data_IF_583163158304
#
_entry.id   IF_583163158304
#
_cell.length_a   1.000
_cell.length_b   1.000
_cell.length_c   1.000
_cell.angle_alpha   90.00
_cell.angle_beta   90.00
_cell.angle_gamma   90.00
#
_symmetry.space_group_name_H-M   'P 1'
#
loop_
_entity.id
_entity.type
_entity.pdbx_description
1 polymer ?
#
# COMPACT_ATOMS: atom_id res chain seq x y z
N UNK A 1 23.24 7.93 14.75
CA UNK A 1 22.28 7.67 15.28
C UNK A 1 21.18 6.87 14.64
N UNK A 2 21.47 5.83 14.32
CA UNK A 2 20.33 5.06 12.59
C UNK A 2 19.27 5.14 13.26
N UNK A 3 18.23 5.43 12.76
CA UNK A 3 16.60 5.31 13.38
C UNK A 3 15.99 4.31 12.89
N UNK A 4 15.97 3.42 14.01
CA UNK A 4 14.97 1.54 12.77
C UNK A 4 14.64 2.04 11.13
N UNK A 5 13.90 3.04 10.73
CA UNK A 5 13.86 3.36 9.53
C UNK A 5 15.01 2.73 8.48
N UNK A 6 16.24 3.44 9.05
CA UNK A 6 17.08 3.27 7.93
C UNK A 6 17.67 1.53 8.42
N UNK A 7 17.37 0.54 8.99
CA UNK A 7 17.99 -0.45 9.03
C UNK A 7 17.14 -1.20 7.90
N UNK A 8 15.67 -1.13 8.09
CA UNK A 8 14.65 -1.25 6.62
C UNK A 8 15.11 -1.04 5.45
N UNK A 9 15.55 0.21 5.33
CA UNK A 9 16.08 0.44 3.89
C UNK A 9 17.27 0.10 3.31
N UNK A 10 17.84 -0.96 4.22
CA UNK A 10 19.23 -1.78 3.79
C UNK A 10 18.79 -3.63 2.95
N UNK A 11 17.23 -3.53 3.10
CA UNK A 11 16.64 -5.02 2.37
C UNK A 11 16.46 -4.79 0.79
N UNK A 12 17.31 -5.70 -0.01
CA UNK A 12 17.03 -5.24 -1.18
C UNK A 12 16.00 -5.54 -2.02
N UNK A 13 14.72 -5.00 -2.05
CA UNK A 13 13.29 -5.13 -2.70
C UNK A 13 13.19 -4.68 -3.72
N UNK A 14 12.55 -5.40 -4.90
CA UNK A 14 11.64 -5.06 -6.03
C UNK A 14 10.44 -5.07 -6.13
N UNK A 15 9.46 -4.09 -6.38
CA UNK A 15 8.74 -4.31 -6.58
C UNK A 15 7.99 -4.51 -8.18
N UNK A 16 7.43 -5.75 -8.23
CA UNK A 16 7.27 -6.48 -9.53
C UNK A 16 5.80 -6.02 -9.88
N UNK A 17 5.50 -5.87 -11.13
CA UNK A 17 4.30 -5.66 -11.80
C UNK A 17 4.62 -6.41 -13.46
N UNK A 18 2.80 -6.53 -13.46
CA UNK A 18 3.52 -7.50 -15.21
C UNK A 18 2.88 -5.92 -16.26
N UNK A 19 3.77 -6.13 -17.57
CA UNK A 19 3.22 -5.77 -18.32
C UNK A 19 1.88 -5.77 -18.82
N UNK A 20 1.61 -4.75 -19.22
CA UNK A 20 0.35 -4.76 -19.93
C UNK A 20 0.16 -4.49 -20.97
N UNK A 21 0.33 -4.77 -22.35
CA UNK A 21 0.39 -4.30 -23.56
C UNK A 21 -1.14 -3.84 -24.19
N UNK A 22 -1.42 -2.70 -24.54
CA UNK A 22 -2.59 -2.71 -25.35
C UNK A 22 -3.61 -3.95 -26.17
N UNK A 23 -2.72 -4.56 -26.69
CA UNK A 23 -3.37 -5.78 -26.67
C UNK A 23 -3.52 -7.16 -26.39
N UNK A 24 -1.98 -6.96 -25.11
CA UNK A 24 -2.91 -7.90 -24.16
C UNK A 24 -4.36 -7.47 -23.03
N UNK A 25 -4.42 -6.43 -23.46
CA UNK A 25 -5.82 -5.86 -22.11
C UNK A 25 -7.54 -6.28 -23.02
N UNK A 26 -7.29 -6.38 -24.40
CA UNK A 26 -8.24 -7.01 -25.17
C UNK A 26 -8.20 -8.36 -25.33
N UNK A 27 -7.18 -9.02 -24.88
CA UNK A 27 -7.03 -10.82 -25.07
C UNK A 27 -7.26 -11.15 -23.63
N UNK A 28 -8.36 -10.21 -22.47
CA UNK A 28 -8.66 -10.52 -21.75
C UNK A 28 -7.28 -11.22 -20.35
N UNK A 29 -6.08 -10.63 -20.62
CA UNK A 29 -4.75 -11.37 -19.66
C UNK A 29 -4.80 -10.61 -18.65
N UNK A 30 -4.87 -11.09 -17.39
CA UNK A 30 -4.80 -9.92 -16.23
C UNK A 30 -3.63 -9.59 -15.42
N UNK A 31 -3.41 -8.65 -15.22
CA UNK A 31 -2.35 -7.86 -14.34
C UNK A 31 -2.13 -7.91 -13.34
N UNK A 32 -3.09 -9.42 -12.68
CA UNK A 32 -2.60 -9.84 -11.45
C UNK A 32 -1.78 -11.36 -11.40
N UNK A 33 -1.16 -11.34 -10.46
CA UNK A 33 -0.39 -12.36 -10.13
C UNK A 33 -1.18 -13.65 -9.53
N UNK A 34 -1.11 -15.10 -9.96
CA UNK A 34 -1.92 -16.13 -9.59
C UNK A 34 -0.82 -16.62 -8.45
N UNK A 35 -1.22 -17.62 -7.94
CA UNK A 35 -0.84 -18.21 -6.81
C UNK A 35 0.74 -19.07 -7.34
N UNK A 36 0.48 -19.64 -9.01
CA UNK A 36 1.00 -20.61 -9.16
C UNK A 36 2.68 -20.06 -9.72
N UNK A 37 2.24 -18.14 -10.07
CA UNK A 37 2.90 -17.05 -10.30
C UNK A 37 4.12 -16.47 -9.57
N UNK A 38 3.49 -16.48 -7.97
CA UNK A 38 3.97 -16.18 -7.01
C UNK A 38 5.08 -17.11 -6.86
N UNK A 39 4.33 -18.63 -6.64
CA UNK A 39 4.97 -20.12 -5.84
C UNK A 39 6.58 -19.57 -7.12
N UNK A 40 6.29 -19.91 -7.97
CA UNK A 40 7.26 -19.54 -9.51
C UNK A 40 8.53 -18.85 -9.13
N UNK A 41 8.39 -17.44 -8.76
CA UNK A 41 9.09 -16.35 -8.23
C UNK A 41 9.50 -16.70 -6.90
N UNK A 42 8.93 -17.48 -5.89
CA UNK A 42 9.38 -17.56 -5.01
C UNK A 42 10.62 -18.61 -4.71
N UNK A 43 10.38 -19.72 -5.97
CA UNK A 43 11.12 -20.31 -6.34
C UNK A 43 12.59 -20.44 -7.06
N UNK A 44 12.73 -18.96 -7.37
CA UNK A 44 13.89 -18.73 -8.29
C UNK A 44 15.21 -18.23 -7.24
N UNK A 45 16.37 -18.68 -7.80
CA UNK A 45 17.73 -18.54 -7.05
C UNK A 45 18.01 -17.51 -6.22
N UNK A 46 17.25 -16.18 -7.43
CA UNK A 46 17.73 -14.66 -6.44
C UNK A 46 17.02 -14.38 -5.64
N UNK A 47 15.97 -14.76 -5.09
CA UNK A 47 14.48 -14.78 -4.72
C UNK A 47 15.22 -15.31 -2.92
N UNK A 48 15.05 -14.33 -2.17
CA UNK A 48 15.32 -14.47 -0.53
C UNK A 48 13.88 -14.84 0.01
N UNK A 49 12.67 -13.64 -0.83
CA UNK A 49 11.31 -13.75 -0.30
C UNK A 49 10.24 -12.88 -1.06
N UNK A 50 9.17 -12.96 -0.80
CA UNK A 50 8.12 -12.49 -1.63
C UNK A 50 7.10 -12.10 -1.04
N UNK A 51 6.83 -11.09 -0.82
CA UNK A 51 5.35 -10.70 -0.43
C UNK A 51 4.24 -10.25 -1.26
N UNK A 52 2.90 -10.22 -0.97
CA UNK A 52 2.12 -9.63 -2.31
C UNK A 52 1.26 -8.22 -1.48
N UNK A 53 1.33 -7.49 -2.04
CA UNK A 53 0.08 -6.44 -1.80
C UNK A 53 -1.41 -6.85 -2.22
N UNK A 54 -2.07 -6.77 -0.87
CA UNK A 54 -3.40 -7.89 -0.85
C UNK A 54 -4.24 -5.96 -0.83
N UNK A 55 -5.06 -5.85 -2.21
CA UNK A 55 -5.86 -4.93 -2.30
C UNK A 55 -7.10 -4.95 -1.21
N UNK A 56 -7.70 -3.97 -1.49
CA UNK A 56 -9.38 -3.52 -0.98
C UNK A 56 -9.69 -4.27 -1.82
N UNK A 57 -11.04 -4.57 -1.64
CA UNK A 57 -12.00 -5.25 -2.58
C UNK A 57 -13.00 -4.70 -2.74
N UNK A 58 -13.28 -4.00 -1.19
CA UNK A 58 -14.67 -3.41 -1.24
C UNK A 58 -14.37 -1.53 -1.38
N UNK A 59 -15.28 -0.69 -1.53
CA UNK A 59 -15.68 0.86 -1.31
C UNK A 59 -14.35 1.29 -0.56
N UNK A 60 -13.70 2.29 -0.64
CA UNK A 60 -13.32 3.04 0.77
C UNK A 60 -13.70 4.43 0.60
N UNK A 61 -14.04 5.14 0.98
CA UNK A 61 -14.40 6.89 1.14
C UNK A 61 -13.35 7.18 2.79
N UNK A 62 -12.89 8.36 2.42
CA UNK A 62 -11.69 9.02 3.50
C UNK A 62 -12.60 10.13 3.56
N UNK A 63 -12.97 11.00 4.81
CA UNK A 63 -13.14 12.55 5.20
C UNK A 63 -12.38 12.86 6.33
N UNK A 64 -11.81 14.12 5.49
CA UNK A 64 -11.30 14.68 6.33
C UNK A 64 -11.75 15.98 6.67
N UNK A 65 -12.51 16.12 8.02
CA UNK A 65 -13.33 17.50 8.73
C UNK A 65 -12.21 18.12 9.18
N UNK A 66 -12.04 19.69 8.66
CA UNK A 66 -11.53 20.39 9.58
C UNK A 66 -12.75 21.68 10.10
N UNK A 67 -13.17 21.20 10.88
CA UNK A 67 -14.80 21.71 11.25
C UNK A 67 -14.59 22.99 11.81
N UNK A 68 -13.71 23.80 12.15
CA UNK A 68 -12.89 25.07 12.51
C UNK A 68 -12.51 26.14 11.27
N UNK A 69 -11.99 25.63 10.04
CA UNK A 69 -12.22 25.90 9.02
C UNK A 69 -13.15 25.59 7.88
N UNK A 70 -13.96 25.72 8.44
CA UNK A 70 -15.29 24.85 7.42
C UNK A 70 -15.32 24.29 6.39
N UNK A 71 -14.46 22.87 6.33
CA UNK A 71 -13.33 22.22 5.21
C UNK A 71 -14.35 20.98 5.13
N UNK A 72 -14.92 20.02 4.66
CA UNK A 72 -14.80 18.85 4.39
C UNK A 72 -14.74 18.16 3.28
N UNK A 73 -13.33 17.53 3.14
CA UNK A 73 -13.43 16.74 2.22
C UNK A 73 -13.45 15.19 2.24
N UNK A 74 -14.22 15.03 0.93
CA UNK A 74 -14.16 13.49 1.01
C UNK A 74 -14.02 13.16 -0.13
N UNK A 75 -13.07 11.90 -0.21
CA UNK A 75 -12.65 11.33 -1.50
C UNK A 75 -12.50 9.88 -1.54
N UNK A 76 -12.61 9.19 -2.52
CA UNK A 76 -12.37 7.53 -2.77
C UNK A 76 -11.09 7.27 -2.31
N UNK A 77 -10.99 6.56 -1.43
CA UNK A 77 -9.51 6.07 -1.41
C UNK A 77 -9.33 4.39 -1.80
N UNK A 78 -8.02 4.08 -1.74
CA UNK A 78 -7.74 2.61 -2.30
C UNK A 78 -6.82 2.19 -1.17
N UNK A 79 -7.50 1.03 -0.24
CA UNK A 79 -5.99 0.60 0.90
C UNK A 79 -5.33 -0.66 0.18
N UNK A 80 -3.95 -0.47 0.38
CA UNK A 80 -3.23 -2.01 -0.21
C UNK A 80 -2.74 -2.97 1.42
N UNK A 81 -2.45 -3.96 1.69
CA UNK A 81 -1.78 -4.37 3.21
C UNK A 81 -0.67 -5.08 2.50
N UNK A 82 0.88 -5.00 3.30
CA UNK A 82 1.69 -6.15 2.62
C UNK A 82 2.07 -6.90 4.11
N UNK A 83 2.56 -7.70 4.27
CA UNK A 83 3.09 -8.86 5.31
C UNK A 83 3.87 -7.54 6.17
N UNK A 84 4.10 -7.52 7.36
CA UNK A 84 4.67 -7.13 8.19
C UNK A 84 5.94 -6.59 8.23
N UNK A 85 6.36 -8.05 7.89
CA UNK A 85 8.01 -7.55 7.48
C UNK A 85 8.35 -6.96 6.86
N UNK A 86 7.91 -5.84 5.50
CA UNK A 86 8.17 -5.29 4.71
C UNK A 86 7.68 -3.39 4.97
N UNK A 87 6.85 -3.59 6.04
CA UNK A 87 6.62 -2.12 6.34
C UNK A 87 7.84 -1.36 7.33
N UNK A 88 8.02 -0.40 6.68
CA UNK A 88 9.53 0.77 7.39
C UNK A 88 9.00 1.51 7.88
N UNK A 89 8.36 1.46 8.95
CA UNK A 89 7.92 2.14 10.21
C UNK A 89 7.48 1.20 11.10
N UNK A 90 7.77 1.94 12.33
CA UNK A 90 7.34 1.30 13.60
C UNK A 90 5.91 0.24 13.80
N UNK A 91 6.29 -0.79 14.23
CA UNK A 91 4.87 -1.91 14.04
C UNK A 91 4.40 -1.84 15.65
N UNK A 92 4.82 -0.61 16.40
CA UNK A 92 4.11 -0.55 17.77
C UNK A 92 2.55 -0.18 17.78
N UNK A 93 2.19 0.56 17.09
CA UNK A 93 0.73 0.42 16.89
C UNK A 93 -0.17 -0.05 15.66
N UNK A 94 0.92 -1.02 14.87
CA UNK A 94 0.41 -1.07 13.59
C UNK A 94 -0.57 -2.51 14.04
N UNK A 95 -1.23 -2.61 14.80
CA UNK A 95 -2.61 -3.67 14.38
C UNK A 95 -4.33 -3.36 14.82
N UNK A 96 -5.01 -3.58 14.52
CA UNK A 96 -5.97 -3.59 14.52
C UNK A 96 -7.05 -4.47 15.03
N UNK A 97 -7.65 -3.41 15.83
CA UNK A 97 -8.57 -4.46 17.28
C UNK A 97 -10.53 -3.45 16.60
N UNK A 98 -11.16 -4.88 16.41
CA UNK A 98 -12.46 -4.55 15.46
C UNK A 98 -12.93 -4.21 16.96
N UNK A 99 -12.94 -3.89 18.34
CA UNK A 99 -13.70 -2.88 19.15
C UNK A 99 -13.52 -1.44 19.44
N UNK A 100 -12.43 -1.34 19.04
CA UNK A 100 -11.97 0.29 19.03
C UNK A 100 -12.58 0.88 17.63
N UNK A 101 -12.59 0.11 16.63
CA UNK A 101 -12.98 0.69 15.01
C UNK A 101 -12.20 1.75 14.67
N UNK A 102 -10.98 1.88 15.24
CA UNK A 102 -9.90 2.62 14.75
C UNK A 102 -8.89 1.54 13.90
N UNK A 103 -8.31 2.16 12.69
CA UNK A 103 -7.24 1.62 11.88
C UNK A 103 -6.36 2.72 11.71
N UNK A 104 -5.51 1.83 11.70
CA UNK A 104 -3.84 2.43 11.89
C UNK A 104 -3.78 2.40 10.66
N UNK A 105 -2.95 3.67 9.84
CA UNK A 105 -2.96 3.82 8.56
C UNK A 105 -1.63 4.84 8.39
N UNK A 106 -0.65 3.74 7.16
CA UNK A 106 0.72 4.47 6.44
C UNK A 106 0.45 5.03 4.98
N UNK A 107 0.89 6.47 5.29
CA UNK A 107 1.06 6.97 4.39
C UNK A 107 2.40 7.10 3.68
N UNK A 108 2.21 7.21 1.94
CA UNK A 108 3.67 7.37 1.36
C UNK A 108 3.58 9.15 1.54
N UNK A 109 4.85 9.02 2.18
CA UNK A 109 5.75 10.49 2.71
C UNK A 109 5.84 11.45 1.66
N UNK A 110 5.51 11.14 0.31
CA UNK A 110 5.44 12.14 -0.65
C UNK A 110 3.98 12.69 -0.69
N UNK A 111 2.96 12.25 -0.26
CA UNK A 111 1.83 12.63 -0.04
C UNK A 111 1.57 13.81 0.98
N UNK A 112 2.13 14.05 1.92
CA UNK A 112 2.48 15.22 2.57
C UNK A 112 3.26 16.34 2.38
N UNK A 113 3.99 15.91 1.09
CA UNK A 113 4.43 16.87 0.49
C UNK A 113 3.68 17.86 -0.40
N UNK A 114 2.78 17.13 -1.20
CA UNK A 114 2.09 17.21 -2.34
C UNK A 114 0.67 18.01 -1.46
N UNK A 115 0.19 17.53 -0.65
CA UNK A 115 -0.29 18.45 0.47
C UNK A 115 -0.06 19.89 0.69
N UNK A 116 0.98 19.90 1.31
CA UNK A 116 1.62 21.04 1.96
C UNK A 116 2.37 21.89 0.84
N UNK A 117 2.77 21.33 -0.47
CA UNK A 117 3.04 22.14 -1.66
C UNK A 117 2.26 22.56 -2.90
N UNK A 118 1.39 21.85 -2.87
CA UNK A 118 0.23 22.13 -3.96
C UNK A 118 -1.19 22.39 -3.21
N UNK A 119 -1.67 21.44 -2.46
CA UNK A 119 -2.72 22.14 -2.19
C UNK A 119 -3.59 22.99 -1.15
N UNK A 120 -2.74 22.55 -0.06
CA UNK A 120 -2.58 23.68 0.69
C UNK A 120 -2.46 25.22 0.65
N UNK A 121 -1.27 25.67 -0.26
CA UNK A 121 -0.75 26.39 -0.77
C UNK A 121 -1.92 27.07 -1.55
N UNK A 122 -2.23 26.49 -2.54
CA UNK A 122 -3.41 26.95 -3.55
C UNK A 122 -4.84 27.23 -2.89
N UNK A 123 -5.13 26.52 -1.94
CA UNK A 123 -6.36 27.32 -0.91
C UNK A 123 -6.07 28.10 0.20
N UNK A 124 -4.94 28.57 0.51
CA UNK A 124 -4.52 29.31 1.79
C UNK A 124 -4.55 28.27 2.95
N UNK A 125 -4.55 27.09 2.87
CA UNK A 125 -4.70 26.10 4.27
C UNK A 125 -3.12 26.06 4.72
N UNK A 126 -3.05 25.65 5.87
CA UNK A 126 -1.77 25.68 6.84
C UNK A 126 -1.21 24.20 6.02
N UNK A 127 0.28 24.46 6.38
CA UNK A 127 1.04 23.23 6.10
C UNK A 127 1.02 22.41 7.57
N UNK A 128 0.98 20.99 7.26
CA UNK A 128 0.97 20.29 8.20
C UNK A 128 2.22 19.24 8.41
N UNK A 129 2.84 19.36 9.00
CA UNK A 129 3.61 18.48 9.70
C UNK A 129 3.51 17.19 9.82
N UNK A 130 4.45 15.93 9.98
CA UNK A 130 3.99 14.81 10.34
C UNK A 130 3.54 14.29 11.89
N UNK A 131 4.18 14.92 12.64
CA UNK A 131 3.13 15.03 13.56
C UNK A 131 1.96 16.06 14.10
N UNK A 132 1.46 17.08 13.19
CA UNK A 132 0.38 17.15 13.26
C UNK A 132 -0.52 15.86 12.56
N UNK A 133 -0.34 15.88 11.85
CA UNK A 133 -0.66 14.78 10.93
C UNK A 133 -1.13 13.39 11.39
N UNK A 134 -0.05 13.11 12.60
CA UNK A 134 -0.72 11.48 13.33
C UNK A 134 -1.47 11.72 14.56
N UNK A 135 -2.30 13.28 14.44
CA UNK A 135 -2.91 13.51 15.29
C UNK A 135 -4.30 14.02 14.97
N UNK A 136 -4.56 13.74 13.51
CA UNK A 136 -5.74 14.00 12.44
C UNK A 136 -6.28 12.68 12.97
N UNK A 137 -7.49 12.55 13.04
CA UNK A 137 -8.29 11.44 12.65
C UNK A 137 -9.30 11.52 11.22
N UNK A 138 -9.44 10.34 10.66
CA UNK A 138 -9.90 11.06 9.17
C UNK A 138 -10.96 9.93 9.35
N UNK A 139 -12.21 10.08 8.95
CA UNK A 139 -13.71 9.41 8.92
C UNK A 139 -12.98 8.55 7.87
N UNK A 140 -13.51 7.22 8.07
CA UNK A 140 -13.47 6.00 6.81
C UNK A 140 -14.59 5.11 7.08
N UNK A 141 -15.32 5.56 5.49
CA UNK A 141 -16.24 4.69 5.31
C UNK A 141 -15.87 3.87 4.44
N UNK A 142 -16.50 2.53 4.59
CA UNK A 142 -16.60 1.19 4.11
C UNK A 142 -18.03 0.60 3.38
N UNK A 143 -17.79 0.29 2.32
CA UNK A 143 -19.12 -0.25 1.70
C UNK A 143 -18.79 -1.30 0.91
N UNK A 144 -19.58 -2.18 1.14
CA UNK A 144 -19.63 -4.12 0.37
C UNK A 144 -20.94 -4.74 1.05
N UNK A 145 -20.92 -5.65 0.49
CA UNK A 145 -21.61 -6.75 0.62
C UNK A 145 -23.09 -6.49 1.73
N UNK A 146 -23.56 -5.16 1.06
CA UNK A 146 -24.87 -4.96 1.55
C UNK A 146 -24.88 -4.20 2.86
N UNK A 147 -23.24 -3.81 3.48
CA UNK A 147 -22.71 -3.37 4.66
C UNK A 147 -22.42 -2.03 4.29
N UNK A 148 -22.57 -1.14 5.01
CA UNK A 148 -21.92 0.53 5.37
C UNK A 148 -21.18 0.79 6.64
N UNK A 149 -20.36 0.74 7.38
CA UNK A 149 -19.85 0.82 8.29
C UNK A 149 -19.07 2.41 8.17
N UNK A 150 -18.99 3.07 9.51
CA UNK A 150 -17.97 4.06 9.72
C UNK A 150 -16.64 3.65 10.62
N UNK A 151 -15.97 3.91 10.38
CA UNK A 151 -14.57 3.67 11.14
C UNK A 151 -13.56 5.07 11.27
N UNK A 152 -12.75 5.26 11.95
CA UNK A 152 -12.31 6.01 12.09
C UNK A 152 -10.62 5.76 11.60
N UNK A 153 -9.63 6.69 11.07
CA UNK A 153 -8.40 6.11 10.52
C UNK A 153 -7.35 7.38 11.80
N UNK A 154 -6.03 6.62 11.86
CA UNK A 154 -5.05 7.34 12.52
C UNK A 154 -3.88 6.97 11.61
N UNK A 155 -3.18 8.52 11.36
CA UNK A 155 -2.14 7.73 10.51
C UNK A 155 -0.77 7.50 11.90
N UNK A 156 0.01 6.73 11.28
CA UNK A 156 0.86 6.17 12.39
C UNK A 156 2.49 6.30 11.73
N UNK A 157 2.24 6.47 10.39
CA UNK A 157 3.78 6.68 10.21
C UNK A 157 3.57 7.19 8.57
N UNK A 158 4.76 7.82 8.16
CA UNK A 158 4.94 7.95 6.38
C UNK A 158 6.02 6.87 6.29
N UNK A 159 5.77 6.39 4.80
CA UNK A 159 6.62 5.88 4.48
C UNK A 159 7.21 5.94 3.19
N UNK A 160 8.71 5.62 3.28
CA UNK A 160 9.93 6.16 2.27
C UNK A 160 9.73 5.27 0.89
N UNK A 161 9.41 4.03 1.28
CA UNK A 161 9.56 3.29 0.28
C UNK A 161 8.51 2.58 -0.69
N UNK A 162 7.19 2.67 0.06
CA UNK A 162 6.16 1.87 -0.75
C UNK A 162 4.92 3.25 -1.06
N UNK A 163 4.76 3.13 -2.04
CA UNK A 163 4.19 4.83 -2.51
C UNK A 163 2.52 4.26 -2.44
N UNK A 164 1.83 3.80 -1.39
CA UNK A 164 0.71 3.12 -1.51
C UNK A 164 0.08 3.89 0.09
N UNK A 165 -1.58 3.38 0.47
CA UNK A 165 -2.17 3.35 1.38
C UNK A 165 -1.57 1.97 2.04
N UNK A 166 -1.24 2.40 3.04
CA UNK A 166 -0.97 0.77 4.02
C UNK A 166 -2.00 0.65 5.02
N UNK A 167 -2.81 0.05 5.42
CA UNK A 167 -3.31 -0.81 6.24
C UNK A 167 -2.98 -1.70 7.34
N UNK A 168 -3.38 -2.44 8.10
CA UNK A 168 -2.51 -3.68 8.41
C UNK A 168 -3.25 -4.91 8.23
N UNK A 169 -1.92 -5.44 7.26
CA UNK A 169 -2.44 -6.81 7.32
C UNK A 169 -3.93 -8.19 7.59
N UNK A 170 -3.60 -8.02 9.00
CA UNK A 170 -4.92 -8.73 9.71
C UNK A 170 -6.14 -7.77 9.53
N UNK A 171 -6.37 -6.19 9.34
CA UNK A 171 -7.40 -5.46 9.23
C UNK A 171 -7.89 -5.50 7.56
N UNK A 172 -6.84 -5.87 6.59
CA UNK A 172 -7.56 -6.08 4.82
C UNK A 172 -8.12 -7.09 4.87
N UNK A 173 -7.40 -8.54 5.54
CA UNK A 173 -7.97 -10.08 5.60
C UNK A 173 -9.49 -9.98 6.65
N UNK A 174 -9.65 -9.35 7.73
CA UNK A 174 -10.93 -9.55 8.21
C UNK A 174 -11.72 -8.19 7.40
N UNK A 175 -11.44 -7.65 6.64
CA UNK A 175 -12.74 -6.55 5.97
C UNK A 175 -12.65 -7.16 4.77
N UNK A 176 -11.59 -7.69 3.47
CA UNK A 176 -11.98 -8.04 2.75
C UNK A 176 -13.27 -9.57 2.93
N UNK A 177 -12.83 -9.92 4.18
CA UNK A 177 -13.79 -11.07 4.29
C UNK A 177 -15.48 -10.71 4.65
N UNK A 178 -15.26 -9.91 5.28
CA UNK A 178 -16.34 -9.11 5.80
C UNK A 178 -17.09 -8.54 4.72
N UNK A 179 -16.86 -7.00 3.82
CA UNK A 179 -17.09 -6.87 2.48
C UNK A 179 -16.99 -7.03 1.14
N UNK A 180 -15.94 -7.97 1.18
CA UNK A 180 -16.13 -8.50 -0.05
C UNK A 180 -16.49 -10.01 0.20
N UNK A 181 -16.74 -11.04 0.59
CA UNK A 181 -16.58 -12.22 1.09
C UNK A 181 -16.73 -12.97 -0.72
N UNK A 182 -16.94 -12.60 -1.63
CA UNK A 182 -17.01 -13.68 -2.66
C UNK A 182 -16.18 -13.04 -3.82
N UNK A 183 -15.26 -12.41 -3.46
CA UNK A 183 -14.36 -11.68 -4.31
C UNK A 183 -12.79 -12.42 -3.63
N UNK A 184 -11.73 -12.70 -4.59
CA UNK A 184 -10.74 -13.40 -4.17
C UNK A 184 -9.43 -12.24 -4.59
N UNK A 185 -8.81 -11.79 -3.07
CA UNK A 185 -7.81 -11.21 -3.76
C UNK A 185 -6.56 -11.69 -4.78
N UNK A 186 -6.61 -11.15 -5.66
CA UNK A 186 -5.21 -11.40 -6.55
C UNK A 186 -4.30 -10.06 -6.43
N UNK A 187 -2.85 -10.57 -6.12
CA UNK A 187 -2.46 -8.65 -5.85
C UNK A 187 -1.67 -8.51 -7.77
N UNK A 188 -1.69 -7.15 -7.66
CA UNK A 188 -1.19 -6.68 -8.95
C UNK A 188 0.39 -6.06 -9.02
N UNK A 189 1.08 -6.28 -8.24
CA UNK A 189 2.18 -5.78 -7.22
C UNK A 189 2.91 -6.58 -6.48
N UNK A 190 3.87 -7.34 -6.31
CA UNK A 190 4.71 -8.24 -5.47
C UNK A 190 5.72 -7.77 -4.89
N UNK A 191 6.27 -7.35 -3.47
CA UNK A 191 7.50 -6.95 -3.35
C UNK A 191 8.53 -8.22 -3.51
N UNK A 192 9.52 -8.41 -4.24
CA UNK A 192 10.63 -9.78 -4.21
C UNK A 192 11.76 -8.92 -3.51
N UNK A 193 12.34 -9.85 -2.02
CA UNK A 193 13.34 -9.33 -1.67
C UNK A 193 14.60 -10.69 -2.40
N UNK A 194 15.56 -9.75 -2.92
CA UNK A 194 16.56 -10.31 -3.80
C UNK A 194 17.63 -10.64 -2.32
N UNK A 195 18.86 -11.73 -3.41
CA UNK A 195 19.89 -12.00 -2.54
C UNK A 195 21.14 -10.58 -3.14
N UNK A 196 20.64 -10.87 -4.57
CA UNK A 196 21.69 -9.63 -4.31
C UNK A 196 21.22 -8.80 -5.65
N UNK A 197 20.49 -7.35 -5.86
CA UNK A 197 19.91 -6.56 -6.61
C UNK A 197 20.77 -6.37 -7.94
N UNK A 198 22.06 -6.56 -8.22
CA UNK A 198 22.92 -6.96 -9.36
C UNK A 198 22.85 -7.87 -10.69
N UNK A 199 22.40 -8.83 -9.66
CA UNK A 199 22.10 -10.44 -10.49
C UNK A 199 21.29 -10.33 -11.97
N UNK A 200 22.31 -10.67 -12.53
CA UNK A 200 21.63 -10.68 -14.15
C UNK A 200 20.35 -11.53 -14.29
N UNK A 201 20.56 -12.66 -13.47
CA UNK A 201 19.04 -13.83 -13.44
C UNK A 201 17.92 -13.11 -13.38
N UNK A 202 17.63 -11.71 -12.67
CA UNK A 202 16.71 -11.23 -12.08
C UNK A 202 16.26 -10.53 -13.20
N UNK A 203 16.82 -9.78 -13.97
CA UNK A 203 16.52 -9.12 -15.38
C UNK A 203 16.18 -10.35 -16.37
N UNK A 204 16.92 -11.61 -16.83
CA UNK A 204 16.82 -12.18 -17.47
C UNK A 204 15.23 -12.85 -17.28
N UNK A 205 14.87 -12.58 -16.11
CA UNK A 205 13.89 -13.71 -15.46
C UNK A 205 12.34 -12.60 -15.97
N UNK A 206 12.70 -11.53 -15.31
CA UNK A 206 11.41 -10.66 -15.70
C UNK A 206 11.11 -10.13 -17.48
N UNK A 207 12.22 -10.35 -17.59
CA UNK A 207 12.08 -10.10 -19.14
C UNK A 207 11.42 -11.59 -19.72
N UNK A 208 12.00 -12.31 -19.79
CA UNK A 208 10.88 -13.80 -19.88
C UNK A 208 9.68 -14.02 -19.70
N UNK A 209 9.14 -13.22 -18.26
CA UNK A 209 7.76 -13.93 -17.62
C UNK A 209 6.90 -12.54 -18.26
N UNK A 210 7.76 -11.32 -18.59
CA UNK A 210 6.84 -9.74 -19.01
C UNK A 210 6.45 -9.17 -17.69
N UNK A 211 7.34 -8.85 -16.58
CA UNK A 211 7.51 -8.38 -15.10
C UNK A 211 8.30 -7.30 -15.61
N UNK A 212 7.38 -5.92 -15.11
CA UNK A 212 7.88 -4.97 -14.67
C UNK A 212 8.89 -5.03 -13.40
N UNK A 213 9.73 -3.70 -13.15
CA UNK A 213 9.78 -3.05 -11.91
C UNK A 213 9.45 -1.73 -11.71
N UNK A 214 8.44 -1.39 -10.38
CA UNK A 214 8.01 -0.22 -10.42
C UNK A 214 8.55 0.56 -9.47
N UNK A 215 9.18 1.44 -9.74
CA UNK A 215 9.59 2.97 -9.12
C UNK A 215 10.93 2.56 -8.25
N UNK A 216 12.17 2.09 -8.93
CA UNK A 216 13.11 1.31 -9.03
C UNK A 216 13.94 1.56 -9.93
N UNK A 217 15.09 2.26 -9.77
CA UNK A 217 16.04 2.33 -10.71
C UNK A 217 16.87 1.36 -10.81
N UNK A 218 17.22 0.10 -11.01
CA UNK A 218 18.13 -1.20 -11.01
C UNK A 218 19.01 -0.70 -12.33
N UNK A 219 19.56 0.46 -12.19
CA UNK A 219 20.67 1.28 -12.76
C UNK A 219 22.06 0.84 -12.44
#
# INVERSE_FOLDING_TARGET
VFTEGDSFMKKDYIIATKKISTLGSFAGKSNTFSKDEIKDLKAQPFTKGVGAFTPSLFKVSAGLGMQEAGIRLSTEMFFESVPDEYVDVSLDKWHFDEDTRIIPIIVPRNYLNLYNFGFAQSRSLPKLSEGLMSLVQMDIMMRGNGRVEQYKGNIVGFSNRLNTILVPQSFMDWANKNFAPEKEAEPSRLIVEVKNPTDTAITDYFQQKNYETEGNNLD
#
